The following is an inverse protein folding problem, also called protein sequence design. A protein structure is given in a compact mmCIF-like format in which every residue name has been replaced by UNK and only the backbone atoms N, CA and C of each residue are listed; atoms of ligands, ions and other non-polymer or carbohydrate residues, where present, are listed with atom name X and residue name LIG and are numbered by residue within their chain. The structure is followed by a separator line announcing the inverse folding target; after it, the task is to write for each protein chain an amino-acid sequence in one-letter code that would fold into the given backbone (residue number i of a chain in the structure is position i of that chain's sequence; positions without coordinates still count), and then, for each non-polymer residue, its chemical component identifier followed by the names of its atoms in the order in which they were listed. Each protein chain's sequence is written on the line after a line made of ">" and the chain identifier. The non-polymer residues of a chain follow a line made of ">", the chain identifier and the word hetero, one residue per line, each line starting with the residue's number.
data_IF_250963077083
#
_entry.id   IF_250963077083
#
_cell.length_a   1.000
_cell.length_b   1.000
_cell.length_c   1.000
_cell.angle_alpha   90.00
_cell.angle_beta   90.00
_cell.angle_gamma   90.00
#
_symmetry.space_group_name_H-M   'P 1'
#
loop_
_entity.id
_entity.type
_entity.pdbx_description
1 polymer ?
#
# COMPACT_ATOMS: atom_id res chain seq x y z
N UNK A 1 -13.12 6.51 -14.02
CA UNK A 1 -13.93 5.39 -13.98
C UNK A 1 -12.69 3.81 -14.24
N UNK A 2 -12.96 3.07 -13.19
CA UNK A 2 -11.76 1.57 -13.63
C UNK A 2 -12.66 1.27 -14.68
N UNK A 3 -12.24 0.41 -15.81
CA UNK A 3 -12.88 -0.44 -16.97
C UNK A 3 -12.99 -1.61 -15.99
N UNK A 4 -14.41 -2.28 -16.71
CA UNK A 4 -14.96 -3.59 -16.08
C UNK A 4 -14.62 -4.83 -16.96
N UNK A 5 -14.22 -6.33 -16.46
CA UNK A 5 -13.63 -7.30 -16.41
C UNK A 5 -14.45 -7.86 -16.30
N UNK A 6 -14.52 -9.43 -17.17
CA UNK A 6 -15.26 -10.57 -15.95
C UNK A 6 -14.00 -11.66 -15.83
N UNK A 7 -13.72 -12.11 -14.64
CA UNK A 7 -12.55 -13.40 -14.62
C UNK A 7 -13.40 -14.66 -15.26
N UNK A 8 -12.45 -15.20 -16.41
CA UNK A 8 -13.25 -16.47 -17.04
C UNK A 8 -12.46 -17.40 -16.39
N UNK A 9 -11.02 -17.27 -15.56
CA UNK A 9 -10.08 -18.45 -15.50
C UNK A 9 -9.73 -18.07 -14.21
N UNK A 10 -9.53 -18.71 -12.68
CA UNK A 10 -8.29 -18.78 -11.69
C UNK A 10 -7.45 -19.46 -12.58
N UNK A 11 -6.10 -19.12 -12.33
CA UNK A 11 -5.18 -19.64 -12.89
C UNK A 11 -3.78 -19.86 -11.55
N UNK A 12 -3.81 -19.71 -10.75
CA UNK A 12 -2.88 -19.89 -9.28
C UNK A 12 -3.12 -18.66 -8.52
N UNK A 13 -2.86 -19.25 -7.28
CA UNK A 13 -2.71 -18.10 -6.36
C UNK A 13 -1.01 -17.76 -5.92
N UNK A 14 -1.21 -16.54 -5.96
CA UNK A 14 0.40 -16.01 -5.29
C UNK A 14 0.44 -16.39 -3.78
N UNK A 15 1.00 -17.08 -3.15
CA UNK A 15 1.17 -17.01 -1.87
C UNK A 15 2.27 -16.09 -1.30
N UNK A 16 1.94 -14.98 -1.28
CA UNK A 16 2.36 -13.79 -0.76
C UNK A 16 1.37 -12.88 0.55
N UNK A 17 2.30 -13.13 1.67
CA UNK A 17 1.53 -12.36 3.06
C UNK A 17 -0.10 -13.34 3.26
N UNK A 18 -0.59 -12.66 4.12
CA UNK A 18 -2.29 -13.50 4.45
C UNK A 18 -3.03 -13.13 3.53
N UNK A 19 -2.85 -12.14 2.62
CA UNK A 19 -4.17 -12.19 1.46
C UNK A 19 -4.77 -12.93 0.44
N UNK A 20 -3.80 -13.98 -0.05
CA UNK A 20 -3.78 -14.59 -1.14
C UNK A 20 -4.12 -14.46 -2.03
N UNK A 21 -3.65 -13.33 -3.11
CA UNK A 21 -3.94 -12.61 -3.93
C UNK A 21 -3.73 -14.17 -5.05
N UNK A 22 -4.84 -13.98 -6.64
CA UNK A 22 -4.29 -14.90 -7.64
C UNK A 22 -4.34 -14.45 -8.80
N UNK A 23 -3.58 -15.05 -9.56
CA UNK A 23 -4.02 -15.07 -11.15
C UNK A 23 -4.96 -15.36 -11.57
N UNK A 24 -5.45 -14.29 -12.48
CA UNK A 24 -7.13 -15.07 -13.19
C UNK A 24 -6.84 -13.61 -14.62
N UNK A 25 -7.34 -15.29 -15.53
CA UNK A 25 -7.47 -14.79 -17.17
C UNK A 25 -8.81 -14.26 -16.82
N UNK A 26 -9.25 -12.84 -17.93
CA UNK A 26 -10.33 -12.06 -17.71
C UNK A 26 -10.53 -12.17 -19.82
N UNK A 27 -12.39 -11.45 -19.76
CA UNK A 27 -12.69 -11.60 -21.21
C UNK A 27 -12.28 -10.54 -22.54
N UNK A 28 -11.60 -9.86 -22.08
CA UNK A 28 -10.70 -9.01 -22.29
C UNK A 28 -9.13 -9.61 -23.08
N UNK A 29 -9.06 -10.69 -22.71
CA UNK A 29 -7.54 -11.47 -22.66
C UNK A 29 -6.71 -11.05 -22.02
N UNK A 30 -6.94 -10.71 -21.35
CA UNK A 30 -6.24 -9.95 -20.02
C UNK A 30 -5.67 -10.83 -19.06
N UNK A 31 -4.65 -10.76 -18.40
CA UNK A 31 -3.68 -11.28 -16.90
C UNK A 31 -4.29 -10.48 -16.21
N UNK A 32 -4.70 -10.68 -14.95
CA UNK A 32 -4.35 -9.66 -13.87
C UNK A 32 -3.88 -10.60 -12.34
N UNK A 33 -3.24 -9.83 -11.44
CA UNK A 33 -3.25 -9.83 -10.10
C UNK A 33 -4.65 -9.58 -9.46
N UNK A 34 -5.78 -10.41 -9.13
CA UNK A 34 -6.72 -10.29 -8.74
C UNK A 34 -6.88 -10.07 -6.96
N UNK A 35 -6.68 -9.39 -6.28
CA UNK A 35 -7.18 -8.66 -4.61
C UNK A 35 -8.98 -9.28 -4.53
N UNK A 36 -9.01 -10.43 -3.87
CA UNK A 36 -10.73 -10.88 -3.46
C UNK A 36 -11.34 -9.91 -2.50
N UNK A 37 -12.45 -9.63 -2.03
CA UNK A 37 -13.15 -9.18 -1.41
C UNK A 37 -13.63 -9.65 -0.07
N UNK A 38 -13.75 -11.34 -0.53
CA UNK A 38 -13.63 -12.26 0.96
C UNK A 38 -12.26 -12.24 1.57
N UNK A 39 -11.19 -12.08 1.29
CA UNK A 39 -10.10 -11.54 1.78
C UNK A 39 -10.03 -11.03 3.07
N UNK A 40 -9.54 -11.66 4.41
CA UNK A 40 -9.36 -11.25 5.86
C UNK A 40 -9.23 -9.96 6.14
N UNK A 41 -8.24 -9.18 4.77
CA UNK A 41 -8.23 -7.74 5.51
C UNK A 41 -9.32 -7.06 4.73
N UNK A 42 -10.40 -7.62 4.08
CA UNK A 42 -11.61 -6.61 3.87
C UNK A 42 -11.52 -5.49 2.68
N UNK A 43 -12.68 -4.58 2.40
CA UNK A 43 -12.82 -3.67 1.72
C UNK A 43 -12.05 -2.69 1.61
N UNK A 44 -12.11 -2.57 2.69
CA UNK A 44 -10.70 -1.10 2.97
C UNK A 44 -9.59 -1.08 2.18
N UNK A 45 -8.99 -2.42 2.29
CA UNK A 45 -7.64 -2.57 1.63
C UNK A 45 -7.93 -2.15 0.05
N UNK A 46 -9.05 -2.93 -0.40
CA UNK A 46 -9.40 -2.31 -1.94
C UNK A 46 -9.72 -1.12 -2.49
N UNK A 47 -10.07 -0.32 -1.52
CA UNK A 47 -10.51 0.95 -1.88
C UNK A 47 -9.23 1.48 -1.74
N UNK A 48 -8.10 1.37 0.00
CA UNK A 48 -6.56 2.32 -0.48
C UNK A 48 -6.48 1.58 -1.67
N UNK A 49 -5.98 0.50 -2.51
CA UNK A 49 -5.55 0.09 -3.39
C UNK A 49 -5.85 1.01 -4.64
N UNK A 50 -7.59 1.23 -4.58
CA UNK A 50 -7.60 2.16 -6.10
C UNK A 50 -7.71 3.58 -5.48
N UNK A 51 -7.65 4.07 -4.07
CA UNK A 51 -7.58 5.29 -4.25
C UNK A 51 -6.05 5.51 -4.11
N UNK A 52 -5.11 5.11 -4.01
CA UNK A 52 -3.65 5.24 -4.14
C UNK A 52 -2.94 4.62 -5.43
N UNK A 53 -3.50 3.56 -6.31
CA UNK A 53 -3.16 3.29 -7.03
C UNK A 53 -3.37 4.41 -8.02
N UNK A 54 -4.98 4.65 -8.28
CA UNK A 54 -4.79 5.82 -9.08
C UNK A 54 -4.26 7.10 -8.80
N UNK A 55 -4.23 7.78 -7.60
CA UNK A 55 -3.49 9.03 -7.33
C UNK A 55 -1.92 8.82 -7.76
N UNK A 56 -1.13 7.69 -7.44
CA UNK A 56 0.23 7.16 -8.05
C UNK A 56 0.03 7.53 -9.54
N UNK A 57 -0.62 7.06 -10.39
CA UNK A 57 -0.77 7.26 -11.48
C UNK A 57 -0.60 8.37 -12.10
N UNK A 58 -2.26 9.02 -11.72
CA UNK A 58 -2.34 10.88 -12.44
C UNK A 58 -0.95 11.58 -11.85
N UNK A 59 -0.06 11.56 -10.84
CA UNK A 59 1.15 11.95 -10.18
C UNK A 59 2.34 11.49 -11.33
N UNK A 60 2.09 10.74 -12.03
CA UNK A 60 3.09 10.29 -13.04
C UNK A 60 4.31 8.51 -12.37
N UNK A 61 3.70 8.20 -11.36
CA UNK A 61 4.16 7.59 -10.62
C UNK A 61 3.43 5.70 -11.32
N UNK A 62 4.75 4.54 -11.77
CA UNK A 62 3.91 3.69 -12.82
C UNK A 62 3.41 3.17 -11.68
N UNK A 63 2.38 2.13 -11.57
CA UNK A 63 1.50 1.31 -11.00
C UNK A 63 0.68 0.25 -11.90
N UNK A 64 0.89 -0.58 -12.04
CA UNK A 64 0.25 -1.47 -13.34
C UNK A 64 -1.89 -1.09 -13.64
N UNK A 65 -2.28 -0.95 -14.35
CA UNK A 65 -3.38 -0.67 -14.53
C UNK A 65 -4.41 -1.80 -13.75
N UNK A 66 -5.70 -0.96 -12.92
CA UNK A 66 -6.80 -1.18 -12.08
C UNK A 66 -7.71 -1.23 -12.80
N UNK A 67 -8.60 -2.40 -12.58
CA UNK A 67 -9.62 -2.66 -13.15
C UNK A 67 -10.80 -3.30 -11.84
N UNK A 68 -12.25 -3.06 -12.34
CA UNK A 68 -13.14 -4.22 -11.60
C UNK A 68 -13.57 -5.62 -12.35
N UNK A 69 -13.38 -6.45 -11.77
CA UNK A 69 -13.28 -7.73 -11.80
C UNK A 69 -14.33 -8.49 -11.16
N UNK A 70 -15.92 -9.02 -12.04
CA UNK A 70 -16.43 -9.60 -11.67
C UNK A 70 -15.98 -10.93 -11.82
N UNK A 71 -16.15 -11.71 -10.05
CA UNK A 71 -16.25 -13.38 -10.35
C UNK A 71 -17.27 -14.44 -10.26
N UNK A 72 -17.43 -14.96 -11.10
CA UNK A 72 -18.56 -15.71 -10.89
C UNK A 72 -17.92 -17.50 -9.69
N UNK A 73 -17.98 -17.54 -8.55
CA UNK A 73 -17.78 -18.40 -7.70
C UNK A 73 -17.89 -19.68 -8.55
N UNK A 74 -18.74 -19.78 -9.60
CA UNK A 74 -18.27 -21.24 -10.33
C UNK A 74 -16.62 -21.67 -10.28
N UNK A 75 -15.80 -21.24 -10.25
CA UNK A 75 -14.71 -20.79 -11.08
C UNK A 75 -13.90 -21.39 -9.84
N UNK A 76 -14.47 -21.07 -8.91
CA UNK A 76 -13.48 -21.95 -7.46
C UNK A 76 -13.65 -23.27 -7.05
N UNK A 77 -14.64 -23.80 -7.99
CA UNK A 77 -15.24 -25.23 -7.74
C UNK A 77 -14.45 -26.23 -7.74
N UNK A 78 -13.35 -25.86 -9.20
CA UNK A 78 -12.50 -27.22 -9.37
C UNK A 78 -11.04 -26.69 -8.32
N UNK A 79 -10.85 -25.96 -7.46
CA UNK A 79 -10.02 -25.03 -6.70
C UNK A 79 -9.48 -26.41 -6.11
N UNK A 80 -8.51 -27.36 -5.59
CA UNK A 80 -7.95 -28.62 -4.97
C UNK A 80 -7.69 -27.98 -3.48
N UNK A 81 -7.02 -26.81 -3.35
CA UNK A 81 -6.65 -25.81 -2.47
C UNK A 81 -7.94 -25.56 -1.65
N UNK A 82 -8.37 -25.78 -0.08
CA UNK A 82 -9.62 -25.68 0.39
C UNK A 82 -9.90 -24.14 0.53
N UNK A 83 -8.60 -23.38 1.09
CA UNK A 83 -8.67 -22.30 1.42
C UNK A 83 -9.06 -21.42 0.41
N UNK A 84 -8.33 -21.78 -0.60
CA UNK A 84 -8.22 -21.10 -1.88
C UNK A 84 -9.60 -21.23 -2.50
N UNK A 85 -10.14 -22.05 -2.33
CA UNK A 85 -11.96 -22.68 -2.78
C UNK A 85 -12.60 -21.64 -1.74
N UNK A 86 -12.54 -21.69 -0.21
CA UNK A 86 -13.52 -20.99 0.31
C UNK A 86 -13.37 -19.79 0.10
N UNK A 87 -12.41 -19.08 0.06
CA UNK A 87 -11.74 -17.74 -0.90
C UNK A 87 -12.83 -17.30 -1.90
N UNK A 88 -12.64 -18.19 -2.92
CA UNK A 88 -13.53 -17.77 -4.10
C UNK A 88 -14.95 -17.77 -4.17
N UNK A 89 -15.38 -18.79 -3.14
CA UNK A 89 -16.56 -18.40 -2.88
C UNK A 89 -17.08 -17.32 -2.15
N UNK A 90 -16.42 -17.12 -1.31
CA UNK A 90 -16.51 -15.66 -0.50
C UNK A 90 -16.83 -14.47 -1.26
N UNK A 91 -15.79 -14.20 -2.52
CA UNK A 91 -15.35 -13.08 -3.53
C UNK A 91 -16.60 -12.83 -4.59
N UNK A 92 -17.50 -14.13 -4.43
CA UNK A 92 -18.33 -14.10 -5.79
C UNK A 92 -18.93 -12.70 -6.07
N UNK A 93 -18.78 -11.94 -7.00
CA UNK A 93 -19.30 -10.25 -7.47
C UNK A 93 -18.03 -9.79 -7.59
N UNK A 94 -17.81 -8.24 -7.44
CA UNK A 94 -17.17 -7.89 -7.84
C UNK A 94 -15.58 -7.16 -6.85
N UNK A 95 -14.65 -7.63 -7.63
CA UNK A 95 -13.37 -7.75 -7.05
C UNK A 95 -12.26 -6.55 -7.55
N UNK A 96 -11.15 -6.47 -7.42
CA UNK A 96 -10.39 -5.24 -8.17
C UNK A 96 -9.13 -6.38 -8.70
N UNK A 97 -8.82 -6.13 -9.65
CA UNK A 97 -7.91 -6.64 -10.36
C UNK A 97 -6.69 -5.88 -10.85
N UNK A 98 -5.69 -6.11 -10.66
CA UNK A 98 -4.62 -5.24 -11.13
C UNK A 98 -3.83 -6.00 -12.54
N UNK A 99 -3.17 -5.12 -13.62
CA UNK A 99 -2.52 -6.05 -14.90
C UNK A 99 -1.28 -6.63 -13.93
N UNK A 100 -1.48 -7.96 -14.29
CA UNK A 100 0.14 -8.66 -14.05
C UNK A 100 0.76 -8.15 -15.02
N UNK A 101 1.95 -8.13 -14.91
CA UNK A 101 3.25 -7.82 -15.88
C UNK A 101 4.08 -8.63 -15.95
N UNK A 102 4.09 -9.34 -16.82
CA UNK A 102 4.67 -10.55 -17.65
C UNK A 102 6.55 -10.27 -17.40
N UNK A 103 7.08 -11.04 -16.90
CA UNK A 103 8.58 -11.04 -16.71
C UNK A 103 8.90 -9.99 -15.73
N UNK A 104 8.07 -9.00 -15.32
CA UNK A 104 8.76 -8.56 -13.42
C UNK A 104 9.05 -9.19 -13.07
N UNK A 105 9.86 -8.84 -11.97
CA UNK A 105 10.68 -9.23 -10.90
C UNK A 105 10.68 -8.28 -9.40
N UNK A 106 10.25 -8.92 -8.52
CA UNK A 106 10.09 -8.36 -7.35
C UNK A 106 11.87 -7.58 -6.98
N UNK A 107 11.68 -5.95 -6.87
CA UNK A 107 12.64 -5.18 -6.55
C UNK A 107 13.79 -5.51 -5.24
N UNK A 108 15.09 -5.07 -5.64
CA UNK A 108 16.04 -5.53 -4.78
C UNK A 108 17.19 -4.12 -4.73
N UNK A 109 16.86 -3.65 -3.46
CA UNK A 109 17.84 -2.38 -3.51
C UNK A 109 19.16 -2.69 -3.90
N UNK A 110 19.81 -3.90 -3.51
CA UNK A 110 20.90 -4.78 -3.38
C UNK A 110 21.70 -4.42 -5.65
N UNK A 111 20.29 -5.36 -5.79
CA UNK A 111 20.70 -5.20 -7.27
C UNK A 111 20.08 -4.27 -8.38
N UNK A 112 19.52 -3.26 -7.81
CA UNK A 112 18.72 -2.33 -8.96
C UNK A 112 19.15 -0.83 -7.90
N UNK A 113 19.33 0.10 -9.06
CA UNK A 113 19.92 1.04 -8.86
C UNK A 113 18.40 2.30 -9.36
N UNK A 114 17.77 2.87 -8.21
CA UNK A 114 17.16 3.97 -8.36
C UNK A 114 18.10 5.23 -8.02
N UNK A 115 17.65 6.47 -9.09
CA UNK A 115 18.36 7.32 -8.71
C UNK A 115 17.65 8.42 -7.44
N UNK A 116 18.11 9.30 -6.97
CA UNK A 116 17.60 10.27 -5.88
C UNK A 116 16.41 11.23 -6.36
N UNK A 117 16.23 11.25 -7.44
CA UNK A 117 14.74 12.00 -8.13
C UNK A 117 13.61 10.88 -8.16
N UNK A 118 13.92 10.12 -8.19
CA UNK A 118 12.54 8.64 -8.60
C UNK A 118 12.49 8.43 -7.39
N UNK A 119 13.12 8.08 -6.61
CA UNK A 119 13.40 7.74 -4.88
C UNK A 119 12.59 8.67 -3.93
N UNK A 120 12.80 10.24 -4.68
CA UNK A 120 12.39 11.27 -3.37
C UNK A 120 10.48 10.93 -4.03
N UNK A 121 10.11 11.40 -5.33
CA UNK A 121 8.73 10.97 -5.54
C UNK A 121 8.43 10.05 -4.86
N UNK A 122 8.81 8.78 -4.98
CA UNK A 122 8.35 7.59 -4.36
C UNK A 122 8.10 7.87 -2.64
N UNK A 123 8.91 8.15 -2.03
CA UNK A 123 8.99 8.65 -0.59
C UNK A 123 8.33 9.34 -0.32
N UNK A 124 7.94 10.48 -1.43
CA UNK A 124 7.06 11.89 -1.10
C UNK A 124 5.42 11.23 -1.14
N UNK A 125 5.11 10.57 -1.98
CA UNK A 125 3.96 9.78 -2.34
C UNK A 125 3.77 8.88 -1.40
N UNK A 126 4.60 7.90 -0.30
CA UNK A 126 4.32 7.21 0.72
C UNK A 126 4.20 7.81 1.58
N UNK A 127 5.02 9.21 2.08
CA UNK A 127 4.42 9.71 3.02
C UNK A 127 2.79 10.09 2.77
N UNK A 128 2.39 11.01 1.82
CA UNK A 128 1.41 11.31 1.47
C UNK A 128 0.39 10.16 1.85
N UNK A 129 0.38 9.29 1.47
CA UNK A 129 -1.02 7.86 1.50
C UNK A 129 -0.76 7.23 3.30
N UNK A 130 0.70 7.83 3.86
CA UNK A 130 0.83 6.98 5.26
C UNK A 130 1.33 5.28 5.18
N UNK A 131 1.78 5.58 3.83
CA UNK A 131 2.57 3.66 3.73
C UNK A 131 3.78 3.08 4.63
N UNK A 132 3.39 2.65 5.37
CA UNK A 132 5.11 2.52 6.42
C UNK A 132 5.14 1.18 5.79
N UNK A 133 4.65 -0.07 5.36
CA UNK A 133 4.61 -1.09 4.85
C UNK A 133 6.33 -1.15 3.47
N UNK A 134 6.07 -0.53 2.95
CA UNK A 134 7.38 -0.10 1.98
C UNK A 134 8.39 -0.07 2.71
N UNK A 135 9.27 -1.12 3.06
CA UNK A 135 10.65 -1.71 3.89
C UNK A 135 11.51 -2.55 3.29
N UNK A 136 12.63 -2.32 3.58
CA UNK A 136 13.77 -3.30 2.85
C UNK A 136 13.22 -5.02 2.91
N UNK A 137 12.28 -5.40 3.82
CA UNK A 137 11.70 -6.93 4.16
C UNK A 137 10.48 -6.93 3.27
N UNK A 138 9.86 -5.89 2.83
CA UNK A 138 8.77 -6.12 1.80
C UNK A 138 8.95 -4.46 0.84
N UNK A 139 9.67 -4.58 0.09
CA UNK A 139 9.75 -3.65 -0.83
C UNK A 139 8.31 -3.34 -1.38
N UNK A 140 7.40 -4.35 -1.91
CA UNK A 140 6.01 -3.88 -2.50
C UNK A 140 5.94 -3.16 -4.06
N UNK A 141 7.57 -3.52 -4.58
CA UNK A 141 8.08 -3.00 -5.73
C UNK A 141 8.31 -4.03 -6.62
N UNK A 142 8.07 -3.61 -7.67
CA UNK A 142 8.70 -4.38 -9.19
C UNK A 142 9.27 -3.51 -10.33
N UNK A 143 10.58 -4.57 -10.88
CA UNK A 143 11.37 -4.22 -11.40
C UNK A 143 10.91 -4.63 -12.96
N UNK A 144 10.53 -3.86 -14.09
CA UNK A 144 9.36 -4.05 -15.27
C UNK A 144 10.00 -3.18 -16.57
N UNK A 145 10.51 -4.46 -17.75
CA UNK A 145 11.40 -3.74 -18.57
C UNK A 145 12.80 -2.28 -17.90
N UNK A 146 13.33 -2.74 -17.06
CA UNK A 146 14.03 -2.03 -16.37
C UNK A 146 13.58 -0.49 -15.71
N UNK A 147 12.30 -0.55 -15.30
CA UNK A 147 11.61 0.92 -14.98
C UNK A 147 11.04 0.17 -13.34
N UNK A 148 11.21 1.15 -12.09
CA UNK A 148 10.71 0.97 -11.06
C UNK A 148 8.77 0.92 -11.44
N UNK A 149 8.31 -0.15 -10.52
CA UNK A 149 6.80 0.08 -10.68
C UNK A 149 6.01 -0.15 -9.00
N UNK A 150 5.11 0.62 -8.72
CA UNK A 150 4.11 0.15 -7.29
C UNK A 150 3.53 -0.57 -7.06
N UNK A 151 3.58 -1.68 -6.46
CA UNK A 151 2.18 -2.30 -5.88
C UNK A 151 2.24 -2.16 -4.81
N UNK A 152 1.18 -2.84 -4.02
CA UNK A 152 -0.06 -2.82 -3.01
C UNK A 152 0.52 -1.89 -1.85
N UNK A 153 -0.75 -1.27 -2.05
CA UNK A 153 -1.36 -0.28 -1.22
C UNK A 153 -2.06 -0.33 -0.29
N UNK A 154 -2.19 -1.87 -0.46
CA UNK A 154 -3.76 -2.13 0.65
C UNK A 154 -3.41 -1.75 2.03
N UNK A 155 -2.41 -1.62 2.46
CA UNK A 155 -1.53 -1.17 3.91
C UNK A 155 -1.76 0.24 4.24
N UNK A 156 -1.94 0.74 3.27
CA UNK A 156 -1.49 2.22 3.48
C UNK A 156 -3.27 3.23 4.00
N UNK A 157 -3.28 4.58 4.32
CA UNK A 157 -4.66 5.21 4.79
C UNK A 157 -5.09 4.22 5.96
N UNK A 158 -4.13 4.07 7.10
CA UNK A 158 -4.91 3.02 8.47
C UNK A 158 -5.71 3.81 9.14
N UNK A 159 -5.97 5.11 9.04
CA UNK A 159 -6.17 6.25 9.70
C UNK A 159 -8.17 5.63 8.98
N UNK A 160 -8.59 5.19 7.97
CA UNK A 160 -10.05 4.93 7.52
C UNK A 160 -10.52 4.08 7.92
N UNK A 161 -9.83 3.19 9.10
CA UNK A 161 -10.24 2.36 10.18
C UNK A 161 -10.96 2.73 11.41
N UNK A 162 -10.52 3.84 11.47
CA UNK A 162 -10.84 4.96 12.53
C UNK A 162 -11.46 5.69 12.22
N UNK A 163 -12.47 6.02 11.33
CA UNK A 163 -12.49 7.89 10.60
C UNK A 163 -12.34 9.07 12.01
N UNK A 164 -12.75 9.38 12.95
CA UNK A 164 -12.53 9.94 13.92
C UNK A 164 -11.08 10.65 14.15
N UNK A 165 -10.23 9.66 13.70
CA UNK A 165 -9.14 10.04 14.07
C UNK A 165 -7.79 10.65 12.81
N UNK A 166 -8.97 10.75 11.63
CA UNK A 166 -8.52 11.18 10.16
C UNK A 166 -8.19 12.66 9.99
N UNK A 167 -8.50 13.59 10.84
CA UNK A 167 -8.09 14.79 10.60
C UNK A 167 -6.71 14.90 11.29
N UNK A 168 -6.25 14.24 12.71
CA UNK A 168 -5.26 14.21 13.43
C UNK A 168 -4.38 13.29 12.55
N UNK A 169 -4.36 12.55 11.38
CA UNK A 169 -3.85 11.57 10.76
C UNK A 169 -3.00 12.35 9.80
N UNK A 170 -4.19 13.65 9.23
CA UNK A 170 -3.35 14.76 8.34
C UNK A 170 -2.11 15.31 8.63
N UNK A 171 -2.12 15.47 9.51
CA UNK A 171 -1.12 16.17 10.28
C UNK A 171 0.36 15.38 11.11
N UNK A 172 -0.01 14.36 11.15
CA UNK A 172 1.11 13.43 11.55
C UNK A 172 2.03 13.06 10.82
N UNK A 173 3.12 13.00 11.53
CA UNK A 173 4.50 13.09 10.64
C UNK A 173 4.66 11.51 9.90
N UNK A 174 5.80 11.19 8.85
CA UNK A 174 5.99 10.36 8.75
C UNK A 174 7.60 9.84 8.47
N UNK A 175 7.45 8.90 8.95
CA UNK A 175 9.15 8.33 9.46
C UNK A 175 9.33 7.12 8.22
N UNK A 176 10.64 7.88 7.78
CA UNK A 176 10.89 6.78 6.27
C UNK A 176 12.31 5.98 6.36
N UNK A 177 12.67 6.09 7.76
CA UNK A 177 13.93 5.72 8.23
C UNK A 177 13.90 3.87 7.55
N UNK A 178 12.92 3.30 7.59
CA UNK A 178 12.98 1.44 7.40
C UNK A 178 12.39 1.60 6.01
N UNK A 179 12.35 2.70 4.93
CA UNK A 179 11.85 2.77 3.86
C UNK A 179 12.97 2.10 2.87
N UNK A 180 12.57 0.98 2.09
CA UNK A 180 13.37 0.42 1.25
C UNK A 180 14.47 1.41 0.30
N UNK A 181 14.09 2.76 0.17
CA UNK A 181 14.54 3.88 -0.78
C UNK A 181 15.95 4.97 -0.12
N UNK A 182 15.37 4.71 1.14
CA UNK A 182 16.30 5.77 2.71
C UNK A 182 17.32 5.81 2.36
N UNK A 183 18.16 4.52 1.55
CA UNK A 183 20.20 4.84 1.67
C UNK A 183 20.12 5.29 0.12
N UNK A 184 19.51 5.53 -0.65
CA UNK A 184 19.70 6.26 -1.82
C UNK A 184 19.46 8.01 -1.46
N UNK A 185 19.24 8.57 -0.94
CA UNK A 185 19.25 9.81 -0.77
C UNK A 185 17.93 10.50 -1.26
N UNK A 186 16.58 10.52 -1.13
CA UNK A 186 15.52 10.51 -1.76
C UNK A 186 15.50 12.06 -1.71
N UNK A 187 15.18 13.07 -2.88
CA UNK A 187 15.51 13.96 -2.82
C UNK A 187 13.66 14.83 -2.84
N UNK A 188 13.67 14.52 -1.35
CA UNK A 188 11.88 14.60 -1.40
C UNK A 188 11.39 15.98 -1.58
N UNK A 189 12.21 17.19 -1.47
CA UNK A 189 12.27 18.54 -1.64
C UNK A 189 11.70 19.06 -3.07
N UNK A 190 12.82 18.24 -3.77
CA UNK A 190 12.63 18.59 -5.15
C UNK A 190 10.71 17.77 -5.95
N UNK A 191 10.79 16.77 -5.36
CA UNK A 191 9.38 15.57 -5.23
C UNK A 191 8.47 16.75 -4.84
N UNK A 192 8.14 17.29 -3.44
CA UNK A 192 7.51 17.69 -3.07
C UNK A 192 7.14 19.55 -3.85
N UNK A 193 7.95 20.28 -4.39
CA UNK A 193 8.09 21.05 -5.19
C UNK A 193 6.80 20.81 -6.74
N UNK A 194 7.57 19.44 -7.24
CA UNK A 194 6.73 18.98 -8.47
C UNK A 194 5.35 18.43 -8.60
N UNK A 195 5.20 17.27 -7.24
CA UNK A 195 4.03 16.87 -7.45
C UNK A 195 2.66 16.99 -6.24
N UNK A 196 3.50 17.95 -4.81
CA UNK A 196 2.01 18.75 -4.14
C UNK A 196 1.31 19.69 -4.77
N UNK A 197 1.78 20.79 -5.93
CA UNK A 197 0.74 21.77 -6.53
C UNK A 197 -0.68 20.58 -7.76
N UNK A 198 0.26 19.35 -7.70
CA UNK A 198 -0.89 18.49 -8.42
C UNK A 198 -1.86 17.26 -7.90
N UNK A 199 -1.71 17.50 -6.78
CA UNK A 199 -2.72 17.41 -5.71
C UNK A 199 -3.90 18.12 -5.30
N UNK A 200 -5.00 18.47 -6.26
CA UNK A 200 -6.18 19.34 -6.07
C UNK A 200 -6.91 18.43 -5.40
N UNK A 201 -8.03 19.24 -5.06
CA UNK A 201 -9.67 19.11 -5.02
C UNK A 201 -10.21 18.00 -5.83
N UNK A 202 -9.93 18.61 -7.21
CA UNK A 202 -10.53 17.98 -8.13
C UNK A 202 -9.90 16.43 -8.77
N UNK A 203 -8.96 16.65 -8.50
CA UNK A 203 -7.94 15.22 -8.46
C UNK A 203 -8.62 14.24 -7.67
N UNK A 204 -8.71 14.56 -6.61
CA UNK A 204 -8.89 13.83 -4.89
C UNK A 204 -10.70 13.16 -5.42
N UNK A 205 -11.44 14.10 -5.94
CA UNK A 205 -12.51 13.77 -5.89
C UNK A 205 -12.27 12.63 -7.22
N UNK A 206 -12.05 12.80 -8.21
CA UNK A 206 -11.49 11.87 -9.38
C UNK A 206 -11.41 10.82 -8.85
N UNK A 207 -9.95 10.49 -8.45
CA UNK A 207 -9.67 9.44 -7.93
C UNK A 207 -10.51 8.56 -6.96
N UNK A 208 -11.44 8.99 -6.04
CA UNK A 208 -11.48 8.98 -4.96
C UNK A 208 -13.50 7.88 -5.68
N UNK A 209 -13.71 8.36 -7.42
CA UNK A 209 -15.05 8.45 -7.95
C UNK A 209 -14.61 6.97 -8.43
N UNK A 210 -13.38 6.43 -8.78
CA UNK A 210 -13.15 5.28 -9.19
C UNK A 210 -13.39 4.48 -8.71
N UNK A 211 -13.34 4.32 -6.62
CA UNK A 211 -14.22 3.28 -5.96
C UNK A 211 -15.35 3.11 -6.15
N UNK A 212 -15.91 1.66 -6.20
CA UNK A 212 -17.35 1.29 -6.27
C UNK A 212 -17.97 1.28 -5.31
N UNK A 213 -19.10 1.80 -5.86
CA UNK A 213 -20.18 2.52 -4.47
C UNK A 213 -20.68 0.86 -3.28
N UNK A 214 -20.46 -0.16 -3.92
CA UNK A 214 -20.44 -1.36 -2.86
C UNK A 214 -19.31 -1.57 -2.23
N UNK A 215 -18.07 -1.22 -2.12
CA UNK A 215 -17.20 -1.36 -1.15
C UNK A 215 -16.84 0.03 -0.06
N UNK A 216 -18.16 0.71 -0.07
CA UNK A 216 -18.59 2.04 0.55
C UNK A 216 -19.74 2.24 1.47
N UNK A 217 -20.68 1.13 0.83
CA UNK A 217 -22.25 0.95 1.75
C UNK A 217 -22.02 0.99 3.07
N UNK A 218 -23.04 1.27 3.96
CA UNK A 218 -22.96 0.94 5.10
C UNK A 218 -21.68 1.35 6.12
N UNK A 219 -20.69 1.98 5.47
CA UNK A 219 -19.40 2.46 6.19
C UNK A 219 -19.70 3.56 7.44
N UNK A 220 -19.53 3.06 8.86
CA UNK A 220 -19.98 3.52 9.45
C UNK A 220 -19.27 5.53 10.28
N UNK A 221 -20.26 5.82 10.59
CA UNK A 221 -20.09 6.92 10.85
C UNK A 221 -20.43 8.38 9.53
N UNK A 222 -20.94 7.74 8.34
CA UNK A 222 -20.99 8.68 7.06
C UNK A 222 -22.60 7.66 6.65
N UNK A 223 -23.39 8.83 6.43
CA UNK A 223 -25.28 8.56 5.49
C UNK A 223 -24.76 8.37 4.03
N UNK A 224 -23.93 8.33 3.51
CA UNK A 224 -23.48 7.84 1.84
C UNK A 224 -22.10 7.69 1.78
N UNK A 225 -22.43 6.93 0.06
CA UNK A 225 -20.79 6.62 -0.08
C UNK A 225 -19.89 7.70 -0.62
N UNK A 226 -20.73 9.22 -1.24
CA UNK A 226 -19.98 10.16 -1.45
C UNK A 226 -19.62 10.91 -0.38
N UNK A 227 -20.34 10.87 1.09
CA UNK A 227 -19.72 11.22 2.09
C UNK A 227 -18.56 10.38 2.35
N UNK A 228 -18.36 9.56 2.02
CA UNK A 228 -17.02 8.86 2.70
C UNK A 228 -16.14 9.18 1.37
N UNK A 229 -15.76 9.22 0.12
CA UNK A 229 -15.45 9.83 -0.43
C UNK A 229 -14.74 11.45 -0.43
N UNK A 230 -15.50 12.04 0.13
CA UNK A 230 -15.42 13.64 0.23
C UNK A 230 -14.43 13.39 1.92
N UNK A 231 -14.46 12.32 2.76
CA UNK A 231 -13.79 12.14 4.03
C UNK A 231 -11.91 11.66 3.63
N UNK A 232 -12.22 11.22 2.22
CA UNK A 232 -10.91 10.76 2.09
C UNK A 232 -9.95 11.85 1.03
N UNK A 233 -11.06 13.12 0.52
CA UNK A 233 -10.36 14.14 0.14
C UNK A 233 -9.65 15.38 1.08
N UNK A 234 -10.51 15.46 2.24
CA UNK A 234 -10.47 16.00 3.37
C UNK A 234 -9.40 15.62 4.25
N UNK A 235 -8.98 14.49 4.41
CA UNK A 235 -7.58 13.68 5.17
C UNK A 235 -6.64 14.11 4.00
N UNK A 236 -6.57 13.71 2.70
CA UNK A 236 -5.63 13.50 1.49
C UNK A 236 -5.01 15.16 1.20
N UNK A 237 -5.94 16.08 1.48
CA UNK A 237 -6.07 17.82 0.36
C UNK A 237 -4.80 18.07 1.39
N UNK A 238 -4.96 18.42 2.51
CA UNK A 238 -4.30 19.75 3.53
C UNK A 238 -2.50 18.67 3.96
N UNK A 239 -2.69 17.37 3.75
CA UNK A 239 -1.44 16.20 3.80
C UNK A 239 -0.50 16.81 2.77
N UNK A 240 -0.62 16.60 1.43
CA UNK A 240 -0.04 16.49 0.30
C UNK A 240 0.53 18.07 0.05
N UNK A 241 0.09 19.28 0.79
CA UNK A 241 0.75 20.40 0.56
C UNK A 241 1.77 20.54 1.80
N UNK A 242 1.72 19.68 3.10
CA UNK A 242 2.80 20.24 4.03
C UNK A 242 3.67 18.98 4.68
N UNK A 243 3.02 17.68 3.88
CA UNK A 243 3.62 16.82 4.87
C UNK A 243 5.37 16.47 4.61
N UNK A 244 5.93 16.85 2.95
CA UNK A 244 7.33 17.17 2.99
C UNK A 244 7.79 17.77 3.99
N UNK A 245 7.59 18.74 4.83
CA UNK A 245 8.26 19.37 6.19
C UNK A 245 8.28 18.23 7.08
N UNK A 246 7.83 17.38 7.58
CA UNK A 246 7.35 16.15 8.66
C UNK A 246 8.18 14.57 8.20
N UNK A 247 8.62 14.70 7.16
CA UNK A 247 9.54 13.41 6.64
C UNK A 247 10.58 13.35 7.48
N UNK A 248 10.83 12.60 8.27
CA UNK A 248 12.43 12.21 8.79
C UNK A 248 12.69 10.79 8.63
N UNK A 249 14.10 10.68 8.52
CA UNK A 249 15.16 9.73 8.00
C UNK A 249 15.65 9.00 8.63
N UNK A 250 15.81 9.31 10.12
CA UNK A 250 15.90 9.42 11.35
C UNK A 250 15.48 7.71 11.77
N UNK A 251 16.38 7.00 12.33
CA UNK A 251 15.36 5.73 13.13
C UNK A 251 15.10 6.40 14.61
N UNK A 252 13.94 5.92 14.72
CA UNK A 252 13.89 6.08 16.33
C UNK A 252 14.62 5.19 17.18
N UNK A 253 14.90 5.78 18.02
CA UNK A 253 15.75 5.07 19.06
C UNK A 253 14.51 4.19 20.18
N UNK A 254 13.95 3.06 19.45
CA UNK A 254 13.03 1.84 20.09
C UNK A 254 14.00 1.65 21.46
N UNK A 255 13.57 1.95 22.60
CA UNK A 255 13.65 1.49 24.33
C UNK A 255 13.62 -0.50 23.34
N UNK A 256 14.23 -1.22 23.19
CA UNK A 256 14.34 -2.44 23.00
C UNK A 256 13.26 -2.88 24.29
N UNK A 257 12.29 -3.40 24.00
CA UNK A 257 11.37 -4.33 24.76
C UNK A 257 12.40 -5.54 25.09
N UNK A 258 12.65 -5.93 26.50
CA UNK A 258 13.55 -6.99 27.21
C UNK A 258 12.82 -8.44 26.61
N UNK A 259 13.55 -9.29 26.89
CA UNK A 259 13.22 -10.83 26.52
C UNK A 259 11.65 -10.91 27.68
N UNK A 260 10.86 -11.40 27.28
CA UNK A 260 9.70 -11.99 27.66
C UNK A 260 9.78 -12.61 29.41
N UNK A 261 9.30 -12.47 30.58
CA UNK A 261 9.71 -12.39 32.27
C UNK A 261 10.20 -13.82 32.07
N UNK A 262 9.62 -14.94 31.47
CA UNK A 262 9.98 -16.35 31.84
C UNK A 262 11.55 -16.67 31.08
N UNK A 263 11.74 -15.69 30.04
CA UNK A 263 13.44 -15.89 29.83
C UNK A 263 14.26 -14.85 29.99
N UNK A 264 13.95 -14.09 30.50
CA UNK A 264 14.50 -12.45 31.09
C UNK A 264 14.87 -13.55 32.47
N UNK A 265 14.60 -13.90 33.31
CA UNK A 265 15.13 -15.16 34.60
C UNK A 265 16.31 -15.86 34.15
N UNK A 266 16.11 -16.27 32.78
CA UNK A 266 17.15 -17.44 32.79
C UNK A 266 17.90 -17.26 31.97
N UNK A 267 18.22 -15.64 31.25
CA UNK A 267 19.18 -14.99 30.33
C UNK A 267 20.13 -14.47 31.64
N UNK A 268 21.49 -14.95 31.02
CA UNK A 268 22.41 -14.36 31.91
C UNK A 268 22.56 -12.91 32.01
N UNK A 269 22.80 -12.01 33.24
CA UNK A 269 22.75 -10.86 33.00
C UNK A 269 23.45 -9.78 32.17
N UNK A 270 22.85 -9.62 31.42
CA UNK A 270 23.50 -8.86 30.13
C UNK A 270 24.38 -7.48 31.16
N UNK A 271 25.94 -8.29 30.46
CA UNK A 271 27.09 -7.33 30.80
C UNK A 271 26.86 -5.93 30.11
N UNK A 272 26.55 -5.06 30.48
CA UNK A 272 26.89 -3.57 29.77
C UNK A 272 28.11 -3.33 29.45
N UNK A 273 28.82 -3.19 28.52
CA UNK A 273 29.45 -3.09 28.04
C UNK A 273 29.67 -1.46 27.26
N UNK A 274 29.14 -1.17 27.75
CA UNK A 274 28.97 0.38 27.20
C UNK A 274 29.31 1.92 28.82
N UNK A 275 30.04 1.36 29.52
CA UNK A 275 31.03 1.97 30.13
C UNK A 275 32.47 1.53 30.07
N UNK A 276 32.94 1.91 28.81
CA UNK A 276 34.56 2.23 29.16
C UNK A 276 34.79 2.85 27.87
N UNK A 277 34.43 4.51 27.74
CA UNK A 277 35.02 5.05 26.57
C UNK A 277 34.58 6.66 27.55
N UNK A 278 35.20 7.09 28.20
CA UNK A 278 34.83 8.31 28.73
C UNK A 278 35.70 8.63 30.39
N UNK A 279 36.99 8.83 30.17
CA UNK A 279 38.57 9.25 31.50
C UNK A 279 39.67 9.17 30.90
N UNK A 280 40.21 10.09 29.81
CA UNK A 280 41.26 10.39 30.28
C UNK A 280 41.74 10.99 28.80
N UNK A 281 41.05 12.40 28.95
CA UNK A 281 42.57 13.81 29.24
C UNK A 281 41.14 14.90 29.59
#
# INVERSE_FOLDING_TARGET
>A
MLSEVIATRYVTPLREGGSLPGIVEADDLGTYVMKFTGAGQGRKTLVAEVVCGRLAQRLGLRVPRLVQMQLDPVIGLAEPDQEVQELLKASGGLNLGMDYLPGSIGFDPLAYRTDPVEAGRVVWFDALINNVDRSWRNPNMLVWHGDLWLIDHGATMIWHHNWPTAPAAAAKPYNASDHVLAPVGPDIAAAAAELAPLVTEDLLAEVTADVPDEWLVDEPGFDSTDAVRRAYVEALLPRAATIHERITMEAEVRQRSGPPGWLAERLPPQSDKNKQKSGDE
#
